data_IF_330357988106
#
_entry.id   IF_330357988106
#
_cell.length_a   1.000
_cell.length_b   1.000
_cell.length_c   1.000
_cell.angle_alpha   90.00
_cell.angle_beta   90.00
_cell.angle_gamma   90.00
#
_symmetry.space_group_name_H-M   'P 1'
#
loop_
_entity.id
_entity.type
_entity.pdbx_description
1 polymer ?
#
# COMPACT_ATOMS: atom_id res chain seq x y z
N UNK A 1 -4.60 2.52 8.91
CA UNK A 1 -3.61 1.33 8.94
C UNK A 1 -4.13 0.83 10.30
N UNK A 2 -4.30 1.56 11.43
CA UNK A 2 -4.24 1.36 12.88
C UNK A 2 -5.59 0.07 13.06
N UNK A 3 -6.41 0.26 12.22
CA UNK A 3 -7.80 -0.80 12.11
C UNK A 3 -7.39 -1.81 11.96
N UNK A 4 -6.46 -1.78 11.17
CA UNK A 4 -6.48 -3.24 10.00
C UNK A 4 -5.21 -4.11 11.46
N UNK A 5 -4.40 -3.77 11.85
CA UNK A 5 -3.68 -4.26 13.17
C UNK A 5 -4.79 -4.52 14.11
N UNK A 6 -5.73 -4.26 14.95
CA UNK A 6 -6.19 -4.06 15.79
C UNK A 6 -7.45 -5.46 15.04
N UNK A 7 -7.44 -5.49 14.13
CA UNK A 7 -8.82 -6.85 13.06
C UNK A 7 -8.21 -8.10 13.34
N UNK A 8 -6.19 -8.03 13.13
CA UNK A 8 -5.63 -9.23 12.59
C UNK A 8 -5.67 -10.08 13.74
N UNK A 9 -6.11 -9.75 14.82
CA UNK A 9 -6.14 -10.83 16.01
C UNK A 9 -6.81 -11.85 16.50
N UNK A 10 -8.61 -11.21 16.29
CA UNK A 10 -9.63 -11.26 16.60
C UNK A 10 -10.86 -12.36 15.06
N UNK A 11 -10.08 -11.45 14.57
CA UNK A 11 -11.06 -11.30 13.30
C UNK A 11 -10.93 -12.73 12.43
N UNK A 12 -9.39 -13.57 12.69
CA UNK A 12 -9.06 -14.37 11.73
C UNK A 12 -10.17 -15.78 11.94
N UNK A 13 -9.98 -15.82 13.42
CA UNK A 13 -10.60 -16.94 13.72
C UNK A 13 -12.13 -17.01 13.94
N UNK A 14 -12.64 -15.80 13.52
CA UNK A 14 -14.42 -15.72 13.52
C UNK A 14 -14.43 -15.68 12.25
N UNK A 15 -13.40 -15.09 11.05
CA UNK A 15 -13.92 -15.25 9.58
C UNK A 15 -13.68 -16.71 8.81
N UNK A 16 -12.99 -17.68 9.89
CA UNK A 16 -12.85 -18.83 9.61
C UNK A 16 -13.94 -20.24 9.81
N UNK A 17 -14.51 -19.81 10.84
CA UNK A 17 -15.60 -20.14 11.81
C UNK A 17 -16.57 -20.00 10.33
N UNK A 18 -17.15 -18.46 9.82
CA UNK A 18 -18.28 -18.57 9.32
C UNK A 18 -18.20 -18.97 7.96
N UNK A 19 -17.15 -19.19 7.64
CA UNK A 19 -16.48 -20.32 6.28
C UNK A 19 -17.21 -21.32 6.56
N UNK A 20 -16.81 -22.00 7.67
CA UNK A 20 -16.90 -23.49 7.83
C UNK A 20 -18.90 -23.88 8.16
N UNK A 21 -18.76 -22.77 8.50
CA UNK A 21 -20.45 -22.80 9.16
C UNK A 21 -21.48 -22.31 7.56
N UNK A 22 -20.85 -21.94 6.78
CA UNK A 22 -21.38 -21.42 5.40
C UNK A 22 -21.95 -20.01 5.55
N UNK A 23 -21.58 -19.46 6.33
CA UNK A 23 -22.56 -18.14 6.49
C UNK A 23 -21.65 -16.78 5.72
N UNK A 24 -21.41 -17.29 4.31
CA UNK A 24 -20.47 -16.54 3.78
C UNK A 24 -21.45 -14.44 3.76
N UNK A 25 -22.38 -14.55 3.33
CA UNK A 25 -23.08 -13.70 3.11
C UNK A 25 -22.88 -12.41 4.35
N UNK A 26 -22.82 -13.26 5.98
CA UNK A 26 -22.47 -12.41 6.81
C UNK A 26 -21.33 -12.20 6.84
N UNK A 27 -20.14 -12.76 6.25
CA UNK A 27 -18.90 -12.34 6.16
C UNK A 27 -18.50 -10.84 5.20
N UNK A 28 -19.16 -11.03 4.17
CA UNK A 28 -19.79 -9.84 3.11
C UNK A 28 -20.11 -8.59 4.33
N UNK A 29 -21.09 -9.22 4.95
CA UNK A 29 -22.10 -7.59 5.89
C UNK A 29 -21.26 -7.06 6.56
N UNK A 30 -19.97 -7.89 7.74
CA UNK A 30 -19.47 -7.40 8.78
C UNK A 30 -18.27 -6.56 8.18
N UNK A 31 -17.25 -7.59 7.15
CA UNK A 31 -16.06 -7.12 6.95
C UNK A 31 -15.83 -6.23 5.43
N UNK A 32 -16.65 -6.41 4.68
CA UNK A 32 -17.23 -5.73 3.36
C UNK A 32 -16.69 -3.88 3.73
N UNK A 33 -17.48 -3.41 4.30
CA UNK A 33 -17.10 -2.24 4.97
C UNK A 33 -15.56 -1.70 5.28
N UNK A 34 -15.04 -2.72 5.86
CA UNK A 34 -13.63 -2.41 6.19
C UNK A 34 -12.71 -2.51 4.72
N UNK A 35 -13.58 -3.30 3.63
CA UNK A 35 -12.69 -3.10 2.74
C UNK A 35 -13.06 -1.91 2.03
N UNK A 36 -14.07 -1.25 1.86
CA UNK A 36 -14.59 0.33 1.40
C UNK A 36 -13.95 0.76 1.71
N UNK A 37 -13.53 1.07 3.06
CA UNK A 37 -12.64 2.10 3.82
C UNK A 37 -11.96 1.99 3.81
N UNK A 38 -11.42 0.83 3.21
CA UNK A 38 -9.12 1.08 3.18
C UNK A 38 -9.31 1.59 2.00
N UNK A 39 -10.21 1.03 0.99
CA UNK A 39 -10.27 2.03 -0.25
C UNK A 39 -10.38 3.22 -0.86
N UNK A 40 -11.26 3.87 0.16
CA UNK A 40 -11.52 5.02 0.59
C UNK A 40 -10.12 6.22 0.62
N UNK A 41 -9.60 5.13 1.77
CA UNK A 41 -8.43 6.13 2.11
C UNK A 41 -7.20 6.30 1.01
N UNK A 42 -6.90 5.11 0.21
CA UNK A 42 -6.43 5.21 -1.08
C UNK A 42 -6.77 6.46 -1.75
N UNK A 43 -7.76 6.50 -2.20
CA UNK A 43 -8.51 7.34 -3.20
C UNK A 43 -8.48 9.18 -2.54
N UNK A 44 -8.50 9.23 -1.25
CA UNK A 44 -7.94 10.48 -0.77
C UNK A 44 -6.51 10.72 -0.41
N UNK A 45 -5.96 9.78 -0.37
CA UNK A 45 -4.01 10.26 -0.15
C UNK A 45 -3.49 10.47 -1.27
N UNK A 46 -2.19 11.32 -1.32
CA UNK A 46 -1.48 11.60 -2.44
C UNK A 46 -0.56 10.65 -3.03
N UNK A 47 -0.36 10.05 -1.51
CA UNK A 47 0.76 8.37 -1.75
C UNK A 47 0.34 7.64 -0.37
N UNK A 48 1.40 6.42 -1.04
CA UNK A 48 0.67 5.47 0.27
C UNK A 48 2.22 4.93 0.47
N UNK A 49 2.33 4.40 1.34
CA UNK A 49 3.50 3.79 2.51
C UNK A 49 2.95 2.28 2.87
N UNK A 50 3.63 1.45 2.43
CA UNK A 50 2.92 0.08 2.73
C UNK A 50 4.00 -0.70 3.13
N UNK A 51 3.69 -1.50 4.58
CA UNK A 51 4.89 -2.68 4.83
C UNK A 51 4.35 -4.19 4.21
N UNK A 52 5.15 -4.86 3.72
CA UNK A 52 5.27 -5.77 3.18
C UNK A 52 5.97 -7.21 3.63
N UNK A 53 4.72 -8.22 4.64
CA UNK A 53 5.34 -9.23 5.29
C UNK A 53 5.14 -10.58 4.41
N UNK A 54 6.28 -10.97 3.54
CA UNK A 54 6.05 -12.08 2.50
C UNK A 54 5.62 -13.41 3.12
N UNK A 55 5.96 -13.35 4.96
CA UNK A 55 4.98 -15.10 5.20
C UNK A 55 3.69 -14.67 5.44
N UNK A 56 3.10 -13.36 5.07
CA UNK A 56 1.61 -13.35 5.12
C UNK A 56 0.97 -13.26 3.76
N UNK A 57 -0.26 -13.92 3.93
CA UNK A 57 -0.91 -13.27 3.01
C UNK A 57 -1.47 -12.27 2.64
N UNK A 58 -1.24 -11.42 2.08
CA UNK A 58 -1.96 -9.75 2.14
C UNK A 58 -2.20 -9.11 0.87
N UNK A 59 -3.66 -10.34 0.23
CA UNK A 59 -4.07 -9.60 -1.06
C UNK A 59 -4.87 -8.40 -0.77
N UNK A 60 -5.01 -7.83 0.46
CA UNK A 60 -5.72 -6.14 0.72
C UNK A 60 -4.92 -5.37 0.56
N UNK A 61 -3.49 -5.34 1.09
CA UNK A 61 -2.81 -4.51 0.86
C UNK A 61 -2.32 -4.48 -0.69
N UNK A 62 -2.30 -5.96 -1.60
CA UNK A 62 -1.00 -5.57 -2.84
C UNK A 62 -2.72 -4.99 -3.86
N UNK A 63 -4.17 -5.82 -3.36
CA UNK A 63 -4.88 -4.35 -3.97
C UNK A 63 -5.12 -3.13 -3.89
N UNK A 64 -4.47 -2.24 -2.56
CA UNK A 64 -4.65 -1.39 -2.56
C UNK A 64 -3.25 -0.86 -3.22
N UNK A 65 -1.86 -1.38 -3.30
CA UNK A 65 -1.07 -1.17 -4.31
C UNK A 65 -1.53 -0.98 -5.56
N UNK A 66 -2.15 -1.64 -6.29
CA UNK A 66 -2.44 -2.01 -7.29
C UNK A 66 -3.22 -0.50 -7.61
N UNK A 67 -4.38 -0.39 -7.02
CA UNK A 67 -5.03 0.81 -7.00
C UNK A 67 -4.62 2.31 -7.09
N UNK A 68 -3.55 2.51 -5.87
CA UNK A 68 -2.66 3.78 -6.24
C UNK A 68 -2.00 4.17 -7.32
N UNK A 69 -1.41 2.73 -7.72
CA UNK A 69 -0.83 2.98 -8.94
C UNK A 69 -1.01 3.00 -10.26
N UNK A 70 -2.64 2.69 -10.50
CA UNK A 70 -3.45 2.95 -11.69
C UNK A 70 -4.22 4.28 -11.34
N UNK A 71 -4.34 4.78 -10.39
CA UNK A 71 -4.10 6.28 -10.02
C UNK A 71 -3.24 7.24 -10.03
N UNK A 72 -2.02 6.67 -10.60
CA UNK A 72 -0.54 7.45 -10.90
C UNK A 72 -0.28 8.04 -9.76
N UNK A 73 -0.16 7.62 -8.64
CA UNK A 73 -0.05 7.54 -6.81
C UNK A 73 1.18 7.00 -6.83
N UNK A 74 2.28 7.90 -6.11
CA UNK A 74 3.73 7.08 -5.37
C UNK A 74 3.06 6.10 -5.07
N UNK A 75 3.73 4.84 -4.78
CA UNK A 75 3.56 3.77 -3.85
C UNK A 75 5.62 3.93 -3.34
N UNK A 76 5.30 3.27 -2.19
CA UNK A 76 6.66 3.15 -1.20
C UNK A 76 6.65 2.05 -0.55
N UNK A 77 7.00 0.90 -0.79
CA UNK A 77 7.03 -0.31 -0.21
C UNK A 77 7.85 -0.50 0.75
N UNK A 78 8.26 -1.02 1.95
CA UNK A 78 8.86 -1.73 3.07
C UNK A 78 8.42 -3.19 3.15
N UNK A 79 9.43 -4.35 2.36
CA UNK A 79 9.63 -5.11 2.38
C UNK A 79 10.62 -5.93 3.85
N UNK A 80 9.69 -6.40 4.60
CA UNK A 80 10.50 -6.45 6.11
C UNK A 80 11.66 -7.85 6.71
N UNK A 81 11.18 -8.85 5.18
CA UNK A 81 12.09 -9.83 4.88
C UNK A 81 13.65 -9.32 4.02
N UNK A 82 13.26 -8.36 3.18
CA UNK A 82 14.46 -7.22 2.85
C UNK A 82 13.91 -7.28 1.08
N UNK A 83 14.31 -5.86 0.61
CA UNK A 83 14.00 -5.96 -0.89
C UNK A 83 14.38 -6.43 -1.76
N UNK A 84 15.34 -7.29 -1.63
CA UNK A 84 15.50 -8.69 -2.36
C UNK A 84 14.11 -9.89 -2.49
N UNK A 85 13.81 -9.73 -0.72
CA UNK A 85 12.66 -11.12 -0.64
C UNK A 85 11.33 -10.68 -1.41
N UNK A 86 10.96 -9.34 -1.97
CA UNK A 86 9.94 -9.00 -2.18
C UNK A 86 9.20 -9.54 -3.24
N UNK A 87 8.10 -9.60 -3.50
CA UNK A 87 7.26 -10.41 -4.71
C UNK A 87 7.63 -9.69 -6.03
N UNK A 88 8.27 -10.85 -7.03
CA UNK A 88 8.91 -10.38 -8.32
C UNK A 88 7.84 -9.30 -8.98
N UNK A 89 6.89 -9.41 -9.07
CA UNK A 89 5.59 -8.46 -9.75
C UNK A 89 5.28 -6.91 -9.08
N UNK A 90 5.78 -6.99 -7.96
CA UNK A 90 6.36 -5.60 -7.33
C UNK A 90 7.37 -4.55 -8.67
N UNK A 91 8.42 -5.54 -8.58
CA UNK A 91 9.09 -4.87 -9.38
C UNK A 91 9.03 -4.99 -10.60
N UNK A 92 8.08 -5.39 -10.90
CA UNK A 92 7.45 -5.18 -12.53
C UNK A 92 6.55 -4.03 -12.37
N UNK A 93 5.81 -3.39 -11.28
CA UNK A 93 4.86 -2.35 -11.46
C UNK A 93 5.88 -1.18 -11.15
N UNK A 94 6.18 -0.97 -9.78
CA UNK A 94 7.12 0.07 -9.14
C UNK A 94 8.79 -0.21 -9.08
N UNK A 95 9.28 1.52 -9.53
CA UNK A 95 10.30 1.64 -9.53
C UNK A 95 11.11 0.87 -8.31
N UNK A 96 12.66 0.20 -8.90
CA UNK A 96 13.21 -0.22 -7.87
C UNK A 96 13.48 0.30 -6.06
N UNK A 97 13.39 1.73 -6.70
CA UNK A 97 13.74 2.62 -5.61
C UNK A 97 12.72 3.11 -4.67
N UNK A 98 11.81 2.63 -5.18
CA UNK A 98 10.52 2.77 -4.29
C UNK A 98 10.42 1.22 -3.04
N UNK A 99 10.95 0.23 -3.04
CA UNK A 99 11.14 -1.27 -2.62
C UNK A 99 12.09 -0.95 -1.73
N UNK A 100 12.30 -0.86 -0.29
CA UNK A 100 13.34 -0.58 0.53
C UNK A 100 13.47 -2.13 1.50
N UNK A 101 14.49 -2.18 1.88
CA UNK A 101 15.67 -2.55 3.00
C UNK A 101 14.59 -2.07 4.40
N UNK A 102 14.30 -1.12 4.85
CA UNK A 102 13.78 -0.35 6.22
C UNK A 102 12.83 0.55 5.89
N UNK A 103 12.86 1.03 7.10
CA UNK A 103 11.97 2.15 7.16
C UNK A 103 12.74 3.07 6.98
N UNK A 104 13.84 3.22 7.54
CA UNK A 104 14.80 4.39 8.13
C UNK A 104 15.24 4.56 6.48
N UNK A 105 15.59 3.45 5.30
CA UNK A 105 15.68 3.88 4.13
C UNK A 105 14.80 4.32 3.31
N UNK A 106 13.39 4.03 3.71
CA UNK A 106 12.07 4.36 2.94
C UNK A 106 11.81 6.15 3.42
N UNK A 107 12.25 6.73 4.76
CA UNK A 107 11.75 8.32 5.60
C UNK A 107 13.49 8.47 4.80
N UNK A 108 14.40 8.49 4.56
CA UNK A 108 15.47 8.94 3.70
C UNK A 108 15.35 9.45 2.11
N UNK A 109 14.63 8.35 1.42
CA UNK A 109 13.66 8.80 0.36
C UNK A 109 13.00 9.96 0.57
N UNK A 110 11.84 9.75 1.15
CA UNK A 110 10.88 10.79 0.92
C UNK A 110 11.71 12.05 1.60
N UNK A 111 12.78 12.44 2.75
CA UNK A 111 13.19 13.25 2.84
C UNK A 111 14.05 13.96 1.55
N UNK A 112 14.76 12.97 0.85
CA UNK A 112 15.56 13.54 -0.33
C UNK A 112 14.12 14.00 -1.37
N UNK A 113 13.03 13.20 -1.84
CA UNK A 113 11.55 13.70 -2.68
C UNK A 113 11.57 15.05 -2.09
N UNK A 114 11.29 15.43 -0.81
CA UNK A 114 10.97 16.46 -0.49
C UNK A 114 12.25 17.99 -0.29
N UNK A 115 13.65 17.53 -0.31
CA UNK A 115 14.76 18.12 0.04
C UNK A 115 14.10 18.52 -2.04
N UNK A 116 14.06 17.98 -3.14
CA UNK A 116 14.06 18.14 -4.76
C UNK A 116 12.82 18.33 -4.99
N UNK A 117 11.93 19.39 -3.67
CA UNK A 117 10.34 19.46 -4.44
C UNK A 117 9.77 18.40 -5.52
N UNK A 118 9.86 17.41 -4.91
CA UNK A 118 9.40 15.66 -5.93
C UNK A 118 9.81 15.84 -7.35
N UNK A 119 10.95 16.51 -7.69
CA UNK A 119 11.92 16.25 -8.89
C UNK A 119 13.15 15.52 -9.04
N UNK A 120 12.33 14.36 -8.82
CA UNK A 120 13.75 13.24 -9.33
C UNK A 120 13.59 12.67 -10.07
N UNK A 121 14.42 12.14 -10.87
CA UNK A 121 14.60 11.67 -12.11
C UNK A 121 14.18 10.60 -12.36
N UNK A 122 14.43 9.48 -11.73
CA UNK A 122 13.72 8.39 -11.79
C UNK A 122 12.44 7.59 -11.65
N UNK A 123 11.46 8.74 -11.24
CA UNK A 123 10.37 8.78 -10.76
C UNK A 123 8.98 10.63 -11.27
N UNK A 124 8.33 10.27 -11.76
CA UNK A 124 8.04 11.93 -12.29
C UNK A 124 6.19 11.92 -11.50
N UNK A 125 5.73 10.94 -11.01
CA UNK A 125 4.73 11.31 -10.32
C UNK A 125 4.48 11.89 -8.84
N UNK A 126 5.28 12.78 -8.24
CA UNK A 126 5.64 13.40 -7.13
C UNK A 126 4.63 14.50 -7.34
N UNK A 127 3.50 14.58 -7.82
CA UNK A 127 2.82 15.84 -8.90
C UNK A 127 2.40 16.94 -7.44
N UNK A 128 2.11 16.32 -6.13
CA UNK A 128 1.42 17.33 -5.33
C UNK A 128 2.68 18.64 -4.35
N UNK A 129 4.23 18.24 -4.89
CA UNK A 129 5.00 18.87 -4.45
C UNK A 129 5.40 20.03 -5.54
N UNK A 130 4.54 20.15 -6.61
CA UNK A 130 4.84 21.09 -7.83
C UNK A 130 3.03 21.64 -8.53
N UNK A 131 3.34 22.26 -8.31
CA UNK A 131 1.02 22.85 -8.50
C UNK A 131 1.63 22.89 -10.26
N UNK A 132 2.05 23.68 -10.92
CA UNK A 132 2.55 23.80 -12.03
C UNK A 132 2.59 22.73 -12.84
N UNK A 133 3.48 21.40 -12.18
CA UNK A 133 3.67 19.96 -12.92
C UNK A 133 2.42 19.13 -12.82
N UNK A 134 1.24 19.59 -11.93
CA UNK A 134 0.24 18.77 -11.78
C UNK A 134 -0.99 19.48 -12.66
N UNK A 135 -1.13 20.82 -13.10
CA UNK A 135 -1.49 21.45 -14.19
C UNK A 135 -1.36 20.85 -15.74
N UNK A 136 -0.02 20.42 -15.91
CA UNK A 136 0.12 19.71 -17.45
C UNK A 136 -0.51 18.33 -16.96
N UNK A 137 -1.03 17.59 -16.28
CA UNK A 137 -0.97 16.38 -16.59
C UNK A 137 -2.47 16.70 -16.49
#
# INVERSE_FOLDING_TARGET
MTSRLRLARNTRGHIERLKVEGKFQQIRDEYGVIRTLDLRCVDISDFLIVSVDTDVHACGTYEEIAVANSQKKPVLVWCQQGKAAAPNWLFFMLPHQHIFDSMENLMGYLAYVHKHNGDVDHYKRWFFFNKDKMRMN
#
